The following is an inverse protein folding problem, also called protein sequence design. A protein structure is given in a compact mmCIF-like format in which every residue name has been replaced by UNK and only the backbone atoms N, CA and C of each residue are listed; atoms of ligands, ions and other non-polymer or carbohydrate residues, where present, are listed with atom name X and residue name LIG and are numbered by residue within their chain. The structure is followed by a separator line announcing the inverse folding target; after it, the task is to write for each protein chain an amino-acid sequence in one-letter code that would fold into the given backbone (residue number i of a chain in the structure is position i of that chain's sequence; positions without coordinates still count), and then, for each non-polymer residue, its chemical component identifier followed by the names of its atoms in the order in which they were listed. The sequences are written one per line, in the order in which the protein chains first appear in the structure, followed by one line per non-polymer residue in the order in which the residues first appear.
data_IF_984289833657
#
_entry.id   IF_984289833657
#
_cell.length_a   1.000
_cell.length_b   1.000
_cell.length_c   1.000
_cell.angle_alpha   90.00
_cell.angle_beta   90.00
_cell.angle_gamma   90.00
#
_symmetry.space_group_name_H-M   'P 1'
#
loop_
_entity.id
_entity.type
_entity.pdbx_description
1 polymer ?
#
# COMPACT_ATOMS: atom_id res chain seq x y z
N UNK A 1 -10.92 10.89 -5.65
CA UNK A 1 -10.51 10.32 -5.06
C UNK A 1 -10.62 10.59 -3.31
N UNK A 2 -11.39 9.42 -2.84
CA UNK A 2 -11.39 9.84 -1.50
C UNK A 2 -10.64 10.01 -0.40
N UNK A 3 -10.99 10.69 0.56
CA UNK A 3 -9.64 11.12 1.43
C UNK A 3 -9.84 10.25 2.32
N UNK A 4 -8.40 9.91 3.01
CA UNK A 4 -8.24 9.11 4.88
C UNK A 4 -7.74 9.65 5.47
N UNK A 5 -8.02 9.92 6.46
CA UNK A 5 -6.99 10.34 7.97
C UNK A 5 -6.89 9.29 8.85
N UNK A 6 -5.40 8.98 8.96
CA UNK A 6 -5.11 8.30 10.32
C UNK A 6 -3.91 8.89 10.85
N UNK A 7 -3.67 8.13 12.22
CA UNK A 7 -2.83 8.81 13.37
C UNK A 7 -1.59 7.61 12.78
N UNK A 8 -0.18 8.58 12.97
CA UNK A 8 0.85 7.54 12.49
C UNK A 8 2.12 7.69 13.69
N UNK A 9 2.84 7.18 14.27
CA UNK A 9 3.70 7.69 14.79
C UNK A 9 4.87 8.16 13.92
N UNK A 10 5.43 9.23 14.83
CA UNK A 10 6.46 10.15 13.80
C UNK A 10 7.26 9.39 13.30
N UNK A 11 8.42 8.60 13.98
CA UNK A 11 9.08 7.33 13.47
C UNK A 11 8.74 6.90 12.08
N UNK A 12 7.57 6.09 11.88
CA UNK A 12 7.52 5.79 11.04
C UNK A 12 7.08 6.59 9.52
N UNK A 13 6.26 7.56 10.19
CA UNK A 13 6.23 8.79 8.74
C UNK A 13 7.84 9.53 8.48
N UNK A 14 8.48 9.29 9.35
CA UNK A 14 10.45 9.91 8.80
C UNK A 14 10.99 8.78 8.14
N UNK A 15 11.09 7.38 8.54
CA UNK A 15 11.01 6.58 7.39
C UNK A 15 10.13 6.44 5.95
N UNK A 16 8.72 6.91 6.46
CA UNK A 16 8.70 7.07 4.62
C UNK A 16 9.30 7.88 3.90
N UNK A 17 9.14 9.05 4.72
CA UNK A 17 9.67 10.34 4.44
C UNK A 17 11.65 10.15 3.42
N UNK A 18 12.16 8.90 4.14
CA UNK A 18 13.30 9.10 3.65
C UNK A 18 13.62 8.29 2.08
N UNK A 19 11.89 7.56 1.66
CA UNK A 19 11.59 7.48 0.45
C UNK A 19 11.22 7.88 -0.49
N UNK A 20 10.75 9.15 0.03
CA UNK A 20 9.80 10.24 -0.96
C UNK A 20 10.46 11.77 -1.41
N UNK A 21 10.57 11.82 -2.54
CA UNK A 21 11.46 13.16 -3.23
C UNK A 21 11.90 12.42 -4.92
N UNK A 22 12.37 13.62 -5.49
CA UNK A 22 12.30 13.49 -6.90
C UNK A 22 13.42 12.27 -7.08
N UNK A 23 14.39 11.97 -6.50
CA UNK A 23 15.51 10.87 -6.69
C UNK A 23 15.44 9.69 -6.07
N UNK A 24 14.08 9.46 -5.61
CA UNK A 24 13.43 8.07 -4.19
C UNK A 24 12.58 7.42 -5.18
N UNK A 25 12.12 6.78 -4.35
CA UNK A 25 11.34 5.64 -4.98
C UNK A 25 9.87 6.00 -5.26
N UNK A 26 8.78 7.02 -4.30
CA UNK A 26 8.14 7.87 -4.76
C UNK A 26 8.01 9.47 -4.79
N UNK A 27 6.81 9.51 -5.58
CA UNK A 27 7.00 11.06 -5.99
C UNK A 27 6.42 11.85 -4.72
N UNK A 28 5.31 11.62 -4.12
CA UNK A 28 4.75 11.99 -2.20
C UNK A 28 4.65 11.08 -1.36
N UNK A 29 4.23 11.19 -0.51
CA UNK A 29 3.78 10.62 0.64
C UNK A 29 2.14 9.43 0.35
N UNK A 30 1.45 10.09 -0.83
CA UNK A 30 0.16 9.94 -1.00
C UNK A 30 0.70 9.08 -2.24
N UNK A 31 1.34 8.68 -3.24
CA UNK A 31 2.09 7.78 -3.51
C UNK A 31 2.49 6.55 -3.10
N UNK A 32 3.48 6.98 -2.30
CA UNK A 32 4.40 5.64 -1.39
C UNK A 32 2.91 4.92 -0.50
N UNK A 33 1.76 5.17 -0.30
CA UNK A 33 1.30 4.67 0.88
C UNK A 33 0.25 4.36 -0.20
N UNK A 34 -0.28 4.49 -1.34
CA UNK A 34 -0.96 3.87 -2.28
C UNK A 34 0.05 2.75 -3.30
N UNK A 35 1.00 2.93 -3.38
CA UNK A 35 1.85 1.58 -3.82
C UNK A 35 2.28 0.63 -2.61
N UNK A 36 2.24 1.11 -1.31
CA UNK A 36 2.41 -0.16 -0.50
C UNK A 36 1.15 -0.60 -0.27
N UNK A 37 -0.23 0.32 -0.32
CA UNK A 37 -1.45 -0.74 -0.18
C UNK A 37 -1.44 -1.82 -1.43
N UNK A 38 -1.00 -1.68 -2.43
CA UNK A 38 -1.44 -2.18 -3.21
C UNK A 38 -0.73 -3.84 -3.55
N UNK A 39 0.10 -3.50 -3.07
CA UNK A 39 1.63 -4.47 -2.99
C UNK A 39 1.00 -5.19 -1.81
N UNK A 40 0.68 -4.17 -0.90
CA UNK A 40 0.19 -5.39 0.00
C UNK A 40 -1.04 -6.53 0.08
N UNK A 41 -2.09 -5.95 -0.69
CA UNK A 41 -3.29 -6.42 -1.20
C UNK A 41 -2.58 -7.46 -2.51
N UNK A 42 -1.95 -7.06 -3.58
CA UNK A 42 -1.44 -8.08 -4.61
C UNK A 42 -1.00 -9.55 -3.91
N UNK A 43 0.06 -9.22 -2.67
CA UNK A 43 0.52 -10.44 -2.44
C UNK A 43 -0.65 -11.18 -1.21
N UNK A 44 -1.57 -10.60 -0.78
CA UNK A 44 -2.55 -11.26 -0.32
C UNK A 44 -3.13 -12.19 -1.00
N UNK A 45 -3.59 -11.65 -2.18
CA UNK A 45 -4.54 -12.02 -3.35
C UNK A 45 -3.54 -13.04 -3.61
N UNK A 46 -2.10 -13.64 -4.17
CA UNK A 46 -0.95 -14.38 -4.35
C UNK A 46 -1.64 -15.42 -3.71
N UNK A 47 -1.25 -15.15 -2.03
CA UNK A 47 -1.53 -16.11 -1.04
C UNK A 47 -2.69 -16.90 -0.88
N UNK A 48 -4.02 -16.39 -1.23
CA UNK A 48 -5.43 -16.98 -1.38
C UNK A 48 -5.56 -17.62 -2.48
N UNK A 49 -4.87 -17.40 -3.75
CA UNK A 49 -4.56 -18.25 -4.92
C UNK A 49 -3.99 -19.60 -4.59
N UNK A 50 -2.72 -19.48 -4.31
CA UNK A 50 -2.71 -20.47 -3.57
C UNK A 50 -2.54 -21.49 -2.52
N UNK A 51 -3.02 -21.03 -1.69
CA UNK A 51 -4.57 -21.79 -0.64
C UNK A 51 -5.97 -22.00 -1.00
N UNK A 52 -6.08 -21.68 -2.45
CA UNK A 52 -7.34 -22.21 -3.13
C UNK A 52 -8.80 -21.34 -2.00
N UNK A 53 -8.42 -20.34 -1.87
CA UNK A 53 -9.31 -18.99 -1.09
C UNK A 53 -9.87 -18.44 -1.65
N UNK A 54 -9.93 -18.25 -3.56
CA UNK A 54 -10.58 -17.54 -4.21
C UNK A 54 -11.63 -17.46 -4.43
N UNK A 55 -12.34 -16.39 -3.92
CA UNK A 55 -14.10 -16.15 -3.79
C UNK A 55 -14.18 -15.57 -5.70
N UNK A 56 -14.83 -16.62 -6.80
CA UNK A 56 -14.62 -16.27 -7.80
C UNK A 56 -15.57 -14.80 -8.08
N UNK A 57 -16.31 -14.48 -6.81
CA UNK A 57 -17.88 -13.59 -7.29
C UNK A 57 -16.83 -12.22 -6.70
N UNK A 58 -15.83 -12.08 -5.96
CA UNK A 58 -14.96 -11.00 -4.98
C UNK A 58 -14.76 -9.61 -6.14
N UNK A 59 -14.65 -9.93 -7.32
CA UNK A 59 -13.96 -8.87 -8.55
C UNK A 59 -14.75 -8.20 -9.60
N UNK A 60 -16.19 -7.90 -9.14
CA UNK A 60 -16.99 -7.17 -9.71
C UNK A 60 -16.77 -5.61 -9.53
#
# INVERSE_FOLDING_TARGET
MPKVSVEIPQELLDDLDEHVGDDVKFVNRSDAIRTSIRKTLDMLDEIDERHGRVDPEATE
#
